data_IF_074789315406
#
_entry.id   IF_074789315406
#
_cell.length_a   1.000
_cell.length_b   1.000
_cell.length_c   1.000
_cell.angle_alpha   90.00
_cell.angle_beta   90.00
_cell.angle_gamma   90.00
#
_symmetry.space_group_name_H-M   'P 1'
#
loop_
_entity.id
_entity.type
_entity.pdbx_description
1 polymer ?
#
# COMPACT_ATOMS: atom_id res chain seq x y z
N UNK A 1 -17.73 -3.92 0.93
CA UNK A 1 -17.65 -4.05 -0.45
C UNK A 1 -17.11 -5.45 -0.38
N UNK A 2 -16.27 -5.89 -0.83
CA UNK A 2 -15.01 -6.97 -0.82
C UNK A 2 -16.31 -8.33 -1.20
N UNK A 3 -16.96 -8.79 -0.01
CA UNK A 3 -17.47 -9.62 0.70
C UNK A 3 -18.30 -9.43 -0.25
N UNK A 4 -19.11 -8.28 -0.43
CA UNK A 4 -20.58 -8.20 -1.40
C UNK A 4 -20.53 -8.85 -2.83
N UNK A 5 -19.02 -8.13 -3.68
CA UNK A 5 -18.54 -8.81 -4.57
C UNK A 5 -18.74 -9.84 -5.02
N UNK A 6 -17.95 -10.94 -3.84
CA UNK A 6 -17.69 -11.93 -3.73
C UNK A 6 -18.93 -13.03 -3.52
N UNK A 7 -19.70 -12.71 -2.92
CA UNK A 7 -20.60 -13.69 -2.48
C UNK A 7 -21.80 -13.60 -3.25
N UNK A 8 -22.02 -12.33 -4.11
CA UNK A 8 -22.20 -12.19 -5.51
C UNK A 8 -21.86 -12.33 -6.79
N UNK A 9 -20.75 -13.20 -6.27
CA UNK A 9 -19.84 -13.23 -7.79
C UNK A 9 -19.59 -12.54 -8.88
N UNK A 10 -19.99 -11.16 -9.00
CA UNK A 10 -19.69 -9.87 -9.63
C UNK A 10 -18.00 -10.04 -10.10
N UNK A 11 -17.09 -10.18 -9.31
CA UNK A 11 -15.79 -10.01 -9.58
C UNK A 11 -14.88 -10.58 -8.99
N UNK A 12 -13.60 -11.01 -9.12
CA UNK A 12 -12.80 -11.60 -8.31
C UNK A 12 -12.36 -10.69 -7.46
N UNK A 13 -11.59 -11.42 -6.24
CA UNK A 13 -10.74 -10.01 -4.95
C UNK A 13 -9.41 -11.23 -5.12
N UNK A 14 -8.55 -9.67 -5.31
CA UNK A 14 -7.04 -10.23 -5.69
C UNK A 14 -6.36 -9.12 -4.51
N UNK A 15 -5.79 -9.88 -3.53
CA UNK A 15 -4.46 -9.11 -2.92
C UNK A 15 -4.00 -10.17 -1.27
N UNK A 16 -4.98 -9.52 -0.20
CA UNK A 16 -4.50 -10.44 0.73
C UNK A 16 -6.20 -9.99 1.64
N UNK A 17 -6.17 -10.87 2.71
CA UNK A 17 -7.15 -10.66 3.69
C UNK A 17 -7.57 -9.76 4.15
N UNK A 18 -8.71 -9.31 3.86
CA UNK A 18 -9.06 -7.73 4.75
C UNK A 18 -9.15 -7.70 5.88
N UNK A 19 -8.95 -6.03 6.57
CA UNK A 19 -8.98 -5.82 7.82
C UNK A 19 -9.80 -6.30 8.99
N UNK A 20 -11.15 -6.48 8.14
CA UNK A 20 -12.30 -6.91 9.60
C UNK A 20 -12.68 -5.89 9.78
N UNK A 21 -12.73 -4.86 9.79
CA UNK A 21 -13.93 -3.83 10.00
C UNK A 21 -15.03 -3.93 9.98
N UNK A 22 -16.13 -4.29 10.87
CA UNK A 22 -17.39 -5.18 10.68
C UNK A 22 -18.25 -4.32 11.24
N UNK A 23 -18.24 -3.42 11.86
CA UNK A 23 -18.76 -2.73 13.10
C UNK A 23 -18.92 -1.08 12.53
N UNK A 24 -20.44 -0.92 13.20
CA UNK A 24 -21.14 0.50 12.55
C UNK A 24 -21.02 1.15 14.16
N UNK A 25 -20.61 2.53 14.32
CA UNK A 25 -20.52 3.48 15.35
C UNK A 25 -21.08 4.47 15.15
N UNK A 26 -22.51 4.86 16.28
CA UNK A 26 -23.44 6.18 16.24
C UNK A 26 -22.46 6.91 16.73
N UNK A 27 -22.22 8.11 16.71
CA UNK A 27 -22.05 8.91 17.57
C UNK A 27 -23.03 9.58 18.59
N UNK A 28 -22.73 9.62 19.70
CA UNK A 28 -23.63 10.32 20.81
C UNK A 28 -23.10 11.45 21.16
N UNK A 29 -23.68 12.62 20.97
CA UNK A 29 -23.18 14.19 21.52
C UNK A 29 -23.61 14.10 22.75
N UNK A 30 -22.70 14.76 24.04
CA UNK A 30 -23.07 14.63 25.30
C UNK A 30 -23.27 16.59 25.56
N UNK A 31 -23.89 17.08 27.01
CA UNK A 31 -24.03 18.28 27.06
C UNK A 31 -23.27 18.95 27.16
N UNK A 32 -21.90 18.81 26.87
CA UNK A 32 -20.76 19.96 27.21
C UNK A 32 -20.01 20.03 25.89
N UNK A 33 -20.92 19.02 24.54
CA UNK A 33 -20.36 18.81 23.19
C UNK A 33 -19.13 18.29 23.04
N UNK A 34 -18.88 17.22 23.79
CA UNK A 34 -18.19 16.04 23.36
C UNK A 34 -18.70 14.58 22.44
N UNK A 35 -17.79 14.21 21.98
CA UNK A 35 -18.86 12.83 21.48
C UNK A 35 -18.15 11.58 21.61
N UNK A 36 -18.80 10.68 22.01
CA UNK A 36 -18.97 9.41 22.26
C UNK A 36 -19.50 8.71 21.03
N UNK A 37 -18.42 7.96 20.56
CA UNK A 37 -18.88 6.50 19.70
C UNK A 37 -19.14 4.80 19.95
N UNK A 38 -20.43 5.32 20.01
CA UNK A 38 -20.93 3.32 20.34
C UNK A 38 -20.80 2.59 19.44
N UNK A 39 -20.68 1.15 19.36
CA UNK A 39 -20.96 0.00 18.65
C UNK A 39 -22.32 -0.07 18.46
N UNK A 40 -23.29 0.02 17.52
CA UNK A 40 -24.67 -0.18 17.33
C UNK A 40 -25.11 -1.50 16.46
N UNK A 41 -24.47 -1.51 15.40
CA UNK A 41 -24.23 -2.92 14.44
C UNK A 41 -23.36 -3.05 14.22
N UNK A 42 -23.32 -4.39 13.09
CA UNK A 42 -22.36 -5.00 12.53
C UNK A 42 -22.55 -5.28 11.15
N UNK A 43 -21.71 -5.31 9.85
CA UNK A 43 -22.17 -5.56 8.88
C UNK A 43 -22.09 -7.23 8.54
N UNK A 44 -23.03 -7.67 8.11
CA UNK A 44 -22.69 -8.85 7.05
C UNK A 44 -22.70 -8.94 5.78
N UNK A 45 -22.18 -9.87 5.09
CA UNK A 45 -22.04 -9.66 3.72
C UNK A 45 -23.78 -10.50 3.05
N UNK A 46 -23.79 -10.20 1.80
CA UNK A 46 -25.33 -10.95 1.46
C UNK A 46 -25.45 -12.25 2.15
N UNK A 47 -24.25 -13.22 2.14
CA UNK A 47 -24.20 -14.82 2.53
C UNK A 47 -24.36 -14.99 4.22
N UNK A 48 -24.66 -13.54 4.88
CA UNK A 48 -24.42 -13.88 6.31
C UNK A 48 -23.18 -13.74 6.92
N UNK A 49 -22.41 -13.80 5.89
CA UNK A 49 -20.77 -14.08 7.23
C UNK A 49 -20.68 -12.52 7.63
N UNK A 50 -20.11 -12.73 9.24
CA UNK A 50 -19.89 -11.34 9.49
C UNK A 50 -18.11 -11.00 8.93
N UNK A 51 -17.77 -10.25 8.58
CA UNK A 51 -16.26 -9.30 8.80
C UNK A 51 -15.90 -8.84 9.86
N UNK A 52 -16.53 -8.55 11.32
CA UNK A 52 -15.64 -8.55 12.10
C UNK A 52 -14.49 -9.48 12.61
N UNK A 53 -13.30 -8.74 12.92
CA UNK A 53 -12.21 -9.69 13.72
C UNK A 53 -12.81 -9.87 14.61
N UNK A 54 -12.63 -10.69 15.49
CA UNK A 54 -12.39 -10.27 17.14
C UNK A 54 -12.14 -9.74 17.72
N UNK A 55 -12.59 -9.35 18.78
CA UNK A 55 -11.64 -8.13 19.84
C UNK A 55 -11.95 -8.56 21.35
N UNK A 56 -11.71 -8.42 22.21
CA UNK A 56 -11.89 -8.03 23.56
C UNK A 56 -10.71 -8.31 23.83
N UNK A 57 -10.73 -8.26 25.69
CA UNK A 57 -10.03 -7.76 26.84
C UNK A 57 -8.28 -8.31 26.28
N UNK A 58 -8.56 -9.69 25.36
CA UNK A 58 -7.14 -10.45 25.41
C UNK A 58 -6.64 -10.59 24.03
N UNK A 59 -7.58 -9.86 23.32
CA UNK A 59 -7.52 -9.12 21.53
C UNK A 59 -6.53 -7.81 21.53
N UNK A 60 -5.26 -7.99 21.39
CA UNK A 60 -4.63 -6.49 21.12
C UNK A 60 -4.94 -5.99 19.31
N UNK A 61 -5.60 -5.12 18.95
CA UNK A 61 -6.48 -5.04 17.89
C UNK A 61 -4.72 -4.42 16.36
N UNK A 62 -3.76 -3.83 17.17
CA UNK A 62 -2.84 -3.57 16.97
C UNK A 62 -1.49 -4.83 16.43
N UNK A 63 -1.69 -5.28 17.71
CA UNK A 63 -1.17 -6.63 17.31
C UNK A 63 -1.44 -7.58 15.93
N UNK A 64 -2.57 -7.63 15.88
CA UNK A 64 -3.36 -8.51 14.25
C UNK A 64 -2.30 -7.91 13.32
N UNK A 65 -1.82 -6.97 13.22
CA UNK A 65 -0.91 -6.75 11.60
C UNK A 65 0.74 -7.55 12.09
N UNK A 66 1.18 -7.38 13.43
CA UNK A 66 2.43 -7.84 13.39
C UNK A 66 1.71 -9.46 13.04
N UNK A 67 1.25 -9.86 14.09
CA UNK A 67 0.89 -11.17 13.94
C UNK A 67 0.57 -11.82 12.90
N UNK A 68 0.02 -10.85 11.57
CA UNK A 68 -0.16 -11.68 10.64
C UNK A 68 1.37 -11.43 9.55
N UNK A 69 1.90 -10.61 9.53
CA UNK A 69 3.37 -10.42 9.09
C UNK A 69 4.27 -12.01 9.75
N UNK A 70 4.34 -11.51 11.07
CA UNK A 70 4.94 -12.72 11.62
C UNK A 70 4.83 -14.42 11.52
N UNK A 71 3.88 -14.89 11.15
CA UNK A 71 3.05 -15.81 10.80
C UNK A 71 3.05 -16.37 9.61
N UNK A 72 3.61 -15.71 8.69
CA UNK A 72 3.79 -15.52 6.99
C UNK A 72 2.42 -15.41 6.28
N UNK A 73 0.99 -14.92 7.23
CA UNK A 73 -0.51 -14.67 6.46
C UNK A 73 -0.15 -14.18 5.29
N UNK A 74 0.62 -12.76 5.09
CA UNK A 74 0.85 -12.20 4.50
C UNK A 74 1.75 -12.09 3.25
N UNK A 75 2.98 -12.78 3.62
CA UNK A 75 3.91 -13.91 2.48
C UNK A 75 3.34 -14.75 2.08
N UNK A 76 2.58 -15.80 2.39
CA UNK A 76 2.32 -16.94 1.71
C UNK A 76 1.43 -17.38 2.31
N UNK A 77 0.01 -17.69 1.46
CA UNK A 77 -1.21 -18.13 2.21
C UNK A 77 -1.35 -19.53 2.05
N UNK A 78 -0.28 -20.37 1.70
CA UNK A 78 -0.01 -22.04 2.38
C UNK A 78 0.17 -22.35 3.30
N UNK A 79 0.87 -21.11 4.34
CA UNK A 79 1.51 -21.66 5.98
C UNK A 79 0.09 -20.50 6.67
N UNK A 80 -0.83 -20.36 6.35
CA UNK A 80 -2.27 -20.37 6.82
C UNK A 80 -3.50 -20.69 6.41
N UNK A 81 -3.99 -21.53 7.51
CA UNK A 81 -5.66 -21.86 7.10
C UNK A 81 -6.70 -20.63 6.96
N UNK A 82 -7.52 -20.52 6.01
CA UNK A 82 -8.33 -19.83 5.25
C UNK A 82 -9.65 -19.64 6.63
N UNK A 83 -9.25 -19.67 7.82
CA UNK A 83 -10.13 -19.60 8.48
C UNK A 83 -10.75 -18.48 9.00
N UNK A 84 -12.15 -18.51 8.52
CA UNK A 84 -13.18 -17.08 8.55
C UNK A 84 -13.67 -16.67 9.71
N UNK A 85 -13.24 -17.30 10.81
CA UNK A 85 -13.53 -16.93 12.44
C UNK A 85 -12.12 -15.64 12.80
N UNK A 86 -11.29 -15.95 12.28
CA UNK A 86 -10.31 -14.84 12.42
C UNK A 86 -11.24 -12.85 11.70
N UNK A 87 -12.31 -13.54 11.24
CA UNK A 87 -12.90 -11.57 10.30
C UNK A 87 -11.94 -11.92 8.81
N UNK A 88 -12.55 -10.36 8.82
CA UNK A 88 -12.23 -9.82 7.11
C UNK A 88 -13.07 -10.87 5.99
N UNK A 89 -12.29 -10.52 5.04
CA UNK A 89 -12.78 -11.55 3.60
C UNK A 89 -11.27 -11.80 2.82
N UNK A 90 -11.08 -13.40 2.44
CA UNK A 90 -10.31 -13.62 2.19
C UNK A 90 -9.89 -13.34 0.51
N UNK A 91 -9.01 -12.95 0.09
CA UNK A 91 -9.42 -12.93 -1.67
C UNK A 91 -9.22 -14.13 -2.05
N UNK A 92 -9.74 -14.11 -3.51
CA UNK A 92 -10.17 -15.42 -4.56
C UNK A 92 -8.51 -15.66 -4.83
N UNK A 93 -7.59 -13.98 -5.42
CA UNK A 93 -6.44 -14.89 -5.51
C UNK A 93 -5.19 -13.93 -4.71
N UNK A 94 -4.45 -14.99 -3.99
CA UNK A 94 -3.73 -13.70 -3.02
C UNK A 94 -2.84 -13.61 -3.86
N UNK A 95 -2.04 -12.05 -3.38
CA UNK A 95 -1.15 -11.48 -3.71
C UNK A 95 -0.11 -11.22 -2.29
N UNK A 96 1.27 -11.88 -2.35
CA UNK A 96 2.25 -11.49 -1.11
C UNK A 96 2.76 -10.07 -0.86
N UNK A 97 2.70 -10.01 0.29
CA UNK A 97 3.91 -8.29 0.16
C UNK A 97 5.14 -8.76 0.22
N UNK A 98 5.73 -7.60 -0.50
CA UNK A 98 7.12 -7.58 -0.64
C UNK A 98 7.95 -8.10 0.77
N UNK A 99 8.64 -8.48 1.09
CA UNK A 99 9.52 -8.90 2.05
C UNK A 99 10.46 -8.18 2.34
N UNK A 100 11.17 -7.40 1.67
CA UNK A 100 12.61 -6.95 1.55
C UNK A 100 12.65 -6.27 2.69
N UNK A 101 13.64 -6.50 3.38
CA UNK A 101 13.66 -5.65 4.73
C UNK A 101 14.99 -4.44 3.90
N UNK A 102 14.37 -3.26 4.11
CA UNK A 102 15.23 -2.06 4.37
C UNK A 102 15.68 -1.76 5.23
N UNK A 103 16.47 -0.92 5.71
CA UNK A 103 17.55 -0.24 6.91
C UNK A 103 16.39 0.83 7.34
N UNK A 104 15.86 0.57 8.77
CA UNK A 104 14.45 1.47 9.08
C UNK A 104 15.74 3.13 9.01
N UNK A 105 16.76 3.38 8.84
CA UNK A 105 17.16 4.77 9.00
C UNK A 105 16.83 5.28 7.52
N UNK A 106 17.07 4.31 6.35
CA UNK A 106 16.98 4.44 5.05
C UNK A 106 15.37 4.81 4.65
N UNK A 107 14.71 3.60 5.08
CA UNK A 107 13.25 4.10 5.23
C UNK A 107 12.69 5.29 5.74
N UNK A 108 12.85 5.24 7.12
CA UNK A 108 12.45 7.13 7.45
C UNK A 108 13.38 8.12 6.75
N UNK A 109 14.23 8.21 6.27
CA UNK A 109 14.86 9.18 5.40
C UNK A 109 13.93 9.25 3.78
N UNK A 110 13.70 8.06 3.37
CA UNK A 110 12.51 8.22 2.33
C UNK A 110 11.22 8.94 2.56
N UNK A 111 10.71 9.01 3.38
CA UNK A 111 9.69 9.82 4.06
C UNK A 111 9.69 11.00 4.67
N UNK A 112 10.97 11.23 5.02
CA UNK A 112 11.56 12.35 5.82
C UNK A 112 11.37 13.76 4.45
N UNK A 113 11.04 14.85 5.32
CA UNK A 113 10.83 16.13 4.50
C UNK A 113 12.06 16.43 3.74
N UNK A 114 13.26 15.99 4.29
CA UNK A 114 14.54 16.38 3.77
C UNK A 114 14.67 15.82 1.95
N UNK A 115 14.07 14.77 2.28
CA UNK A 115 14.01 13.71 0.63
C UNK A 115 13.01 14.65 -0.30
N UNK A 116 11.74 15.16 0.50
CA UNK A 116 11.13 15.80 -0.28
C UNK A 116 11.48 17.69 -0.93
N UNK A 117 11.95 18.20 -0.21
CA UNK A 117 12.77 18.66 -0.08
C UNK A 117 13.88 19.00 -1.50
N UNK A 118 14.63 17.51 -1.29
CA UNK A 118 15.59 17.44 -2.00
C UNK A 118 15.41 17.19 -3.79
N UNK A 119 14.16 16.44 -3.86
CA UNK A 119 13.50 16.48 -4.91
C UNK A 119 12.44 17.35 -5.40
N UNK A 120 12.47 18.15 -4.44
CA UNK A 120 11.91 19.36 -5.22
C UNK A 120 12.91 20.27 -5.82
N UNK A 121 14.23 20.39 -5.40
CA UNK A 121 15.25 21.00 -5.54
C UNK A 121 16.00 20.80 -7.36
N UNK A 122 15.88 18.97 -7.13
CA UNK A 122 16.21 18.25 -8.32
C UNK A 122 15.52 19.16 -9.36
N UNK A 123 14.39 19.08 -9.44
CA UNK A 123 13.15 19.74 -10.03
C UNK A 123 13.11 20.94 -10.47
N UNK A 124 13.80 22.07 -9.69
CA UNK A 124 13.67 23.37 -9.72
C UNK A 124 14.84 23.86 -10.73
N UNK A 125 16.04 23.01 -10.51
CA UNK A 125 17.01 22.75 -11.22
C UNK A 125 16.83 21.97 -12.78
N UNK A 126 15.85 20.75 -12.85
CA UNK A 126 15.40 20.67 -14.21
C UNK A 126 14.06 20.20 -14.34
N UNK A 127 13.86 21.82 -14.78
CA UNK A 127 11.89 21.96 -14.93
C UNK A 127 11.47 21.13 -15.79
N UNK A 128 12.07 20.57 -17.20
CA UNK A 128 11.18 19.90 -18.02
C UNK A 128 11.59 18.91 -17.84
N UNK A 129 10.79 17.81 -17.86
CA UNK A 129 10.79 16.30 -17.51
C UNK A 129 11.41 15.87 -19.18
N UNK A 130 11.89 14.69 -19.18
CA UNK A 130 12.43 14.00 -20.61
C UNK A 130 11.65 13.62 -21.46
N UNK A 131 10.26 13.40 -20.92
CA UNK A 131 9.09 13.28 -22.17
C UNK A 131 7.80 13.97 -21.25
N UNK A 132 6.83 14.44 -22.16
CA UNK A 132 5.31 14.32 -21.45
C UNK A 132 4.68 13.40 -21.23
N UNK A 133 5.14 11.96 -21.42
CA UNK A 133 4.28 10.82 -21.48
C UNK A 133 5.02 10.71 -20.39
N UNK A 134 4.01 9.88 -19.22
CA UNK A 134 4.04 9.41 -17.33
C UNK A 134 4.49 7.73 -17.70
N UNK A 135 4.36 7.60 -18.41
CA UNK A 135 4.73 5.90 -18.48
C UNK A 135 6.26 5.67 -19.16
N UNK A 136 6.58 6.97 -20.72
CA UNK A 136 7.62 6.76 -21.00
C UNK A 136 9.22 7.52 -19.79
N UNK A 137 8.42 8.34 -18.91
CA UNK A 137 9.19 9.04 -17.90
C UNK A 137 9.49 7.93 -17.15
N UNK A 138 8.32 7.37 -16.65
CA UNK A 138 8.35 6.28 -15.44
C UNK A 138 9.78 4.90 -16.03
N UNK A 139 9.49 4.69 -17.16
CA UNK A 139 10.34 3.73 -17.91
C UNK A 139 11.80 4.00 -18.54
N UNK A 140 11.94 5.66 -18.37
CA UNK A 140 13.32 5.76 -18.49
C UNK A 140 14.09 7.05 -17.76
N UNK A 141 13.10 7.30 -16.70
CA UNK A 141 13.52 8.24 -15.63
C UNK A 141 14.33 6.85 -14.81
N UNK A 142 16.22 7.42 -14.43
CA UNK A 142 17.05 7.14 -13.61
C UNK A 142 17.83 7.80 -12.83
N UNK A 143 17.40 7.92 -11.45
CA UNK A 143 18.19 8.35 -10.55
C UNK A 143 19.85 7.64 -10.77
N UNK A 144 20.66 9.23 -10.92
CA UNK A 144 22.21 8.71 -10.87
C UNK A 144 22.84 8.28 -9.14
N UNK A 145 23.62 7.46 -9.19
CA UNK A 145 23.96 7.19 -7.47
C UNK A 145 25.04 8.28 -7.34
N UNK A 146 25.74 9.39 -7.82
CA UNK A 146 25.64 10.53 -7.43
C UNK A 146 24.62 11.02 -6.84
N UNK A 147 23.68 11.59 -7.39
CA UNK A 147 22.59 12.33 -7.18
C UNK A 147 22.27 11.56 -5.08
N UNK A 148 22.18 10.37 -5.31
CA UNK A 148 21.65 9.58 -3.56
C UNK A 148 23.19 10.20 -3.02
N UNK A 149 24.32 9.99 -3.39
CA UNK A 149 25.52 10.05 -2.55
C UNK A 149 25.39 11.39 -1.74
N UNK A 150 25.46 12.48 -2.52
CA UNK A 150 25.81 13.73 -2.18
C UNK A 150 24.07 14.26 -1.39
N UNK A 151 22.93 13.54 -1.48
CA UNK A 151 21.52 13.54 -0.57
C UNK A 151 22.12 13.13 0.71
N UNK A 152 22.71 11.90 0.56
CA UNK A 152 23.27 11.11 2.14
C UNK A 152 24.25 11.76 3.16
N UNK A 153 25.33 12.33 1.60
CA UNK A 153 26.41 13.53 3.00
C UNK A 153 25.95 14.44 3.49
N UNK A 154 24.74 15.15 2.60
CA UNK A 154 24.20 16.33 3.38
C UNK A 154 23.66 16.19 4.64
N UNK A 155 22.93 14.57 4.43
CA UNK A 155 22.19 14.59 6.07
C UNK A 155 23.16 13.73 6.90
N UNK A 156 24.66 13.64 6.38
CA UNK A 156 25.74 13.00 7.29
C UNK A 156 25.26 11.39 7.62
N UNK A 157 24.71 11.12 6.61
CA UNK A 157 24.85 9.56 6.56
C UNK A 157 26.01 8.66 5.84
N UNK A 158 26.62 7.84 6.01
CA UNK A 158 27.98 7.46 6.26
C UNK A 158 27.20 5.61 5.94
N UNK A 159 26.74 5.46 4.43
CA UNK A 159 26.19 4.25 4.63
C UNK A 159 26.81 3.38 3.56
N UNK A 160 26.76 2.38 3.08
CA UNK A 160 27.34 1.64 1.81
C UNK A 160 25.74 1.01 1.24
N UNK A 161 25.58 1.86 0.35
CA UNK A 161 23.80 1.75 -0.21
C UNK A 161 23.31 0.46 -0.96
N UNK A 162 22.48 -0.42 -0.60
CA UNK A 162 22.33 -1.80 -0.90
C UNK A 162 21.87 -1.21 -2.83
N UNK A 163 21.29 -2.35 -3.60
CA UNK A 163 21.17 -2.22 -4.59
C UNK A 163 19.55 -2.02 -4.38
N UNK A 164 19.15 -2.61 -3.81
CA UNK A 164 17.26 -2.51 -3.46
C UNK A 164 17.21 -1.21 -2.89
N UNK A 165 17.92 -1.13 -2.11
CA UNK A 165 17.81 0.51 -1.46
C UNK A 165 17.83 1.23 -1.99
N UNK A 166 18.74 1.43 -2.91
CA UNK A 166 18.78 2.09 -4.26
C UNK A 166 17.57 2.98 -5.07
N UNK A 167 17.24 1.12 -5.18
CA UNK A 167 15.87 1.24 -6.18
C UNK A 167 14.79 1.59 -5.46
N UNK A 168 15.03 1.56 -4.50
CA UNK A 168 13.66 2.24 -3.44
C UNK A 168 13.46 3.93 -3.38
N UNK A 169 15.10 4.59 -3.17
CA UNK A 169 15.13 5.83 -3.62
C UNK A 169 14.64 6.24 -5.07
N UNK A 170 15.05 5.51 -6.01
CA UNK A 170 14.65 5.76 -7.15
C UNK A 170 13.45 5.62 -7.75
N UNK A 171 12.69 4.53 -7.06
CA UNK A 171 11.33 4.75 -7.42
C UNK A 171 10.54 6.01 -6.24
N UNK A 172 10.91 6.32 -5.46
CA UNK A 172 10.65 7.74 -4.47
C UNK A 172 10.30 9.06 -5.60
N UNK A 173 11.73 9.13 -6.00
CA UNK A 173 12.30 10.01 -6.47
C UNK A 173 11.48 10.19 -7.97
N UNK A 174 10.93 9.00 -8.59
CA UNK A 174 10.34 9.00 -9.57
C UNK A 174 8.85 9.09 -8.54
N UNK A 175 8.20 9.25 -8.58
CA UNK A 175 7.06 9.66 -7.64
C UNK A 175 6.82 10.81 -6.91
N UNK A 176 7.93 11.23 -6.37
CA UNK A 176 7.81 13.09 -5.98
C UNK A 176 7.91 13.84 -7.56
N UNK A 177 9.15 13.33 -8.37
CA UNK A 177 8.92 14.37 -9.76
C UNK A 177 7.90 14.23 -10.59
N UNK A 178 7.24 12.66 -10.54
CA UNK A 178 5.85 13.34 -11.48
C UNK A 178 4.97 13.44 -11.09
N UNK A 179 4.55 14.51 -9.80
CA UNK A 179 3.71 15.50 -9.00
C UNK A 179 4.18 17.17 -9.58
N UNK A 180 5.54 17.22 -9.50
CA UNK A 180 5.72 18.51 -10.17
C UNK A 180 5.79 18.79 -11.63
N UNK A 181 6.24 17.32 -12.28
CA UNK A 181 6.16 17.45 -14.00
C UNK A 181 4.74 17.67 -14.82
N UNK A 182 4.00 16.59 -13.97
CA UNK A 182 2.92 16.39 -14.46
C UNK A 182 1.38 16.75 -13.91
N UNK A 183 1.27 16.15 -12.60
CA UNK A 183 0.28 16.24 -11.59
C UNK A 183 0.42 15.44 -10.45
N UNK A 184 -0.68 15.72 -9.27
CA UNK A 184 -0.94 14.80 -8.68
C UNK A 184 -1.18 13.82 -8.87
N UNK A 185 -2.13 13.55 -9.46
CA UNK A 185 -2.54 12.43 -9.95
C UNK A 185 -1.52 11.23 -10.97
N UNK A 186 -0.62 11.74 -11.44
CA UNK A 186 0.64 11.02 -11.96
C UNK A 186 1.52 10.53 -11.10
N UNK A 187 1.33 10.46 -9.85
CA UNK A 187 2.09 10.03 -8.73
C UNK A 187 0.81 8.37 -8.16
N UNK A 188 -0.32 8.86 -8.66
CA UNK A 188 -0.81 7.40 -8.60
C UNK A 188 -0.93 6.38 -9.33
N UNK A 189 -0.65 7.24 -10.90
CA UNK A 189 0.07 6.30 -11.68
C UNK A 189 0.73 5.77 -11.88
N UNK A 190 2.28 6.56 -11.71
CA UNK A 190 3.11 5.75 -11.64
C UNK A 190 3.08 4.57 -10.79
N UNK A 191 2.86 5.05 -9.18
CA UNK A 191 2.37 4.06 -8.25
C UNK A 191 2.06 2.47 -8.58
N UNK A 192 1.08 2.70 -9.60
CA UNK A 192 0.33 1.11 -10.65
C UNK A 192 1.09 0.40 -10.90
N UNK A 193 2.00 1.10 -11.80
CA UNK A 193 2.97 0.23 -13.41
C UNK A 193 3.98 -0.10 -12.30
N UNK A 194 4.15 -0.70 -11.21
CA UNK A 194 4.52 -1.77 -10.22
C UNK A 194 4.25 -2.41 -8.72
N UNK A 195 2.80 -2.14 -9.20
CA UNK A 195 1.98 -2.91 -7.87
C UNK A 195 1.44 -3.86 -8.15
N UNK A 196 2.03 -4.84 -7.68
CA UNK A 196 1.40 -6.65 -8.08
C UNK A 196 0.36 -6.62 -8.04
N UNK A 197 -0.68 -5.84 -6.86
CA UNK A 197 -1.88 -6.22 -7.49
C UNK A 197 -2.35 -6.19 -8.76
N UNK A 198 -2.22 -4.93 -9.42
CA UNK A 198 -2.45 -4.54 -10.53
C UNK A 198 -1.60 -5.25 -11.57
N UNK A 199 -0.61 -5.51 -11.28
CA UNK A 199 0.01 -6.82 -12.12
C UNK A 199 -1.05 -8.02 -12.47
N UNK A 200 -1.13 -8.95 -11.11
CA UNK A 200 -1.97 -9.89 -11.39
C UNK A 200 -3.71 -9.72 -11.66
N UNK A 201 -3.97 -8.67 -11.23
CA UNK A 201 -5.45 -8.66 -12.32
C UNK A 201 -5.54 -8.26 -13.63
N UNK A 202 -4.30 -7.53 -14.48
CA UNK A 202 -3.65 -7.45 -15.59
C UNK A 202 -3.86 -9.17 -16.33
N UNK A 203 -2.89 -9.40 -15.38
CA UNK A 203 -2.80 -11.47 -15.84
C UNK A 203 -4.13 -11.91 -16.07
N UNK A 204 -4.92 -11.81 -15.00
CA UNK A 204 -6.23 -12.10 -14.92
C UNK A 204 -6.86 -12.45 -15.92
N UNK A 205 -7.48 -10.97 -16.29
CA UNK A 205 -8.11 -10.44 -17.59
C UNK A 205 -7.79 -11.18 -19.10
N UNK A 206 -6.35 -11.31 -18.73
CA UNK A 206 -5.14 -11.20 -20.10
C UNK A 206 -5.78 -13.04 -20.12
N UNK A 207 -5.50 -13.99 -18.98
CA UNK A 207 -5.92 -15.49 -19.39
C UNK A 207 -7.70 -15.78 -19.31
N UNK A 208 -7.98 -14.99 -18.93
CA UNK A 208 -9.43 -15.37 -19.29
C UNK A 208 -10.37 -14.99 -20.41
N UNK A 209 -9.92 -14.00 -21.19
CA UNK A 209 -9.73 -13.06 -22.30
C UNK A 209 -11.28 -12.50 -21.83
N UNK A 210 -11.35 -10.93 -22.36
CA UNK A 210 -12.49 -9.89 -22.04
C UNK A 210 -14.01 -10.49 -22.48
N UNK A 211 -14.36 -11.37 -22.02
CA UNK A 211 -15.71 -12.10 -22.07
C UNK A 211 -16.43 -10.65 -21.98
N UNK A 212 -16.65 -10.15 -23.05
CA UNK A 212 -17.81 -9.01 -23.53
C UNK A 212 -19.31 -9.24 -22.93
#
# INVERSE_FOLDING_TARGET
VSGAIQDHKRGVIIGRRTFGKGLVQSPLMLEDSSEIRITTSRYYTPSGRSIQKPYGDSINYEEDLFNRISNGELSNIDSVSKDQSKGGIWPDIFSPIDTVEYSSTLYNLIYSRAWRDYCFDYYEKKPTPLTSDIKRFYEQFRMEKNDLNEFLKDQKIETNIKTEEFNEFNKSMKLELSSYYFSENARYIINTFDDDDVKLAKEYFANKGLRQ
#
